data_IF_886788129404
#
_entry.id   IF_886788129404
#
_cell.length_a   1.000
_cell.length_b   1.000
_cell.length_c   1.000
_cell.angle_alpha   90.00
_cell.angle_beta   90.00
_cell.angle_gamma   90.00
#
_symmetry.space_group_name_H-M   'P 1'
#
loop_
_entity.id
_entity.type
_entity.pdbx_description
1 polymer ?
#
# COMPACT_ATOMS: atom_id res chain seq x y z
N UNK A 1 -18.81 -31.38 -26.39
CA UNK A 1 -18.42 -30.73 -27.78
C UNK A 1 -20.12 -30.23 -28.53
N UNK A 2 -20.77 -29.86 -27.74
CA UNK A 2 -22.21 -30.26 -29.10
C UNK A 2 -22.93 -29.68 -28.94
N UNK A 3 -23.06 -28.29 -27.79
CA UNK A 3 -24.41 -27.54 -27.37
C UNK A 3 -24.77 -26.27 -28.64
N UNK A 4 -22.73 -25.98 -28.82
CA UNK A 4 -22.78 -23.87 -29.89
C UNK A 4 -22.84 -24.63 -31.15
N UNK A 5 -23.25 -25.97 -31.70
CA UNK A 5 -22.94 -26.48 -33.03
C UNK A 5 -24.77 -26.71 -33.18
N UNK A 6 -25.89 -26.88 -31.95
CA UNK A 6 -27.03 -26.97 -32.20
C UNK A 6 -28.06 -25.29 -32.25
N UNK A 7 -27.16 -24.06 -32.03
CA UNK A 7 -27.68 -23.23 -31.61
C UNK A 7 -27.63 -22.66 -33.19
N UNK A 8 -26.99 -22.69 -33.81
CA UNK A 8 -27.08 -22.02 -35.27
C UNK A 8 -28.27 -22.41 -35.83
N UNK A 9 -29.34 -21.39 -36.14
CA UNK A 9 -30.59 -22.00 -36.77
C UNK A 9 -30.49 -22.67 -38.02
N UNK A 10 -30.69 -23.91 -37.98
CA UNK A 10 -30.64 -25.04 -38.38
C UNK A 10 -31.05 -24.65 -40.03
N UNK A 11 -31.60 -23.57 -40.50
CA UNK A 11 -31.80 -22.40 -41.32
C UNK A 11 -30.74 -22.03 -41.96
N UNK A 12 -29.74 -21.56 -40.84
CA UNK A 12 -28.48 -20.90 -41.67
C UNK A 12 -27.69 -21.69 -41.93
N UNK A 13 -27.80 -22.97 -41.24
CA UNK A 13 -26.70 -23.27 -41.11
C UNK A 13 -26.87 -24.23 -42.57
N UNK A 14 -27.91 -24.88 -43.16
CA UNK A 14 -28.17 -25.33 -44.33
C UNK A 14 -27.73 -24.20 -45.40
N UNK A 15 -28.31 -23.53 -45.14
CA UNK A 15 -27.95 -22.47 -46.16
C UNK A 15 -26.26 -22.20 -46.55
N UNK A 16 -26.14 -22.39 -45.38
CA UNK A 16 -24.07 -22.17 -45.61
C UNK A 16 -23.87 -23.23 -46.20
N UNK A 17 -24.23 -24.49 -45.91
CA UNK A 17 -23.54 -25.36 -46.58
C UNK A 17 -24.18 -25.60 -47.61
N UNK A 18 -24.96 -25.73 -48.13
CA UNK A 18 -25.72 -25.42 -49.51
C UNK A 18 -24.27 -24.69 -50.48
N UNK A 19 -24.36 -23.48 -50.31
CA UNK A 19 -23.74 -22.33 -50.40
C UNK A 19 -22.58 -23.30 -50.73
N UNK A 20 -21.58 -23.56 -49.65
CA UNK A 20 -20.15 -24.40 -49.66
C UNK A 20 -19.80 -25.31 -50.35
N UNK A 21 -21.01 -26.09 -50.83
CA UNK A 21 -20.86 -27.42 -51.62
C UNK A 21 -21.65 -26.85 -53.12
N UNK A 22 -21.50 -25.39 -53.87
CA UNK A 22 -22.26 -25.15 -54.93
C UNK A 22 -20.35 -25.49 -55.96
N UNK A 23 -20.14 -25.39 -56.85
CA UNK A 23 -19.03 -25.39 -58.01
C UNK A 23 -19.29 -24.18 -58.85
N UNK A 24 -18.09 -23.28 -58.68
CA UNK A 24 -18.32 -22.19 -59.42
C UNK A 24 -17.78 -22.73 -61.04
N UNK A 25 -18.86 -22.83 -61.94
CA UNK A 25 -18.03 -22.53 -63.35
C UNK A 25 -18.71 -21.28 -64.23
N UNK A 26 -18.51 -20.67 -65.29
CA UNK A 26 -19.06 -19.81 -65.79
C UNK A 26 -19.17 -20.10 -67.42
N UNK A 27 -19.11 -20.52 -68.18
CA UNK A 27 -19.31 -20.79 -69.33
C UNK A 27 -20.51 -19.90 -70.49
N UNK A 28 -21.92 -19.27 -69.56
CA UNK A 28 -22.67 -18.73 -70.29
C UNK A 28 -22.92 -17.34 -69.81
N UNK A 29 -23.79 -16.57 -70.47
CA UNK A 29 -24.45 -15.22 -69.62
C UNK A 29 -25.17 -15.77 -68.37
N UNK A 30 -25.83 -16.90 -68.93
CA UNK A 30 -26.86 -17.37 -67.73
C UNK A 30 -26.32 -17.76 -66.41
N UNK A 31 -25.12 -18.56 -66.33
CA UNK A 31 -23.77 -18.47 -65.63
C UNK A 31 -23.73 -17.72 -64.41
N UNK A 32 -23.40 -16.68 -64.94
CA UNK A 32 -22.95 -14.97 -64.78
C UNK A 32 -24.10 -14.70 -63.68
N UNK A 33 -25.16 -14.70 -64.31
CA UNK A 33 -26.36 -14.13 -63.52
C UNK A 33 -26.53 -15.14 -61.95
N UNK A 34 -26.46 -16.30 -62.75
CA UNK A 34 -26.55 -17.18 -61.65
C UNK A 34 -26.26 -17.16 -60.61
N UNK A 35 -24.68 -17.11 -60.78
CA UNK A 35 -23.32 -16.87 -59.46
C UNK A 35 -23.67 -15.55 -59.11
N UNK A 36 -23.81 -14.29 -59.62
CA UNK A 36 -24.16 -13.28 -59.46
C UNK A 36 -25.07 -12.93 -58.23
N UNK A 37 -26.42 -14.02 -58.59
CA UNK A 37 -27.20 -14.01 -57.11
C UNK A 37 -27.05 -14.84 -55.94
N UNK A 38 -26.39 -15.86 -56.16
CA UNK A 38 -25.48 -16.85 -55.19
C UNK A 38 -24.51 -15.87 -54.52
N UNK A 39 -24.01 -14.77 -55.13
CA UNK A 39 -22.66 -14.42 -54.34
C UNK A 39 -23.78 -13.57 -53.45
N UNK A 40 -25.42 -12.28 -53.83
CA UNK A 40 -25.55 -11.65 -52.84
C UNK A 40 -26.53 -12.57 -51.99
N UNK A 41 -26.86 -13.42 -51.83
CA UNK A 41 -27.48 -14.74 -51.30
C UNK A 41 -26.31 -14.98 -50.14
N UNK A 42 -24.85 -14.93 -50.59
CA UNK A 42 -23.84 -15.36 -49.60
C UNK A 42 -23.58 -14.30 -48.64
N UNK A 43 -23.36 -13.36 -49.29
CA UNK A 43 -23.23 -11.78 -48.09
C UNK A 43 -24.81 -11.67 -47.36
N UNK A 44 -25.81 -11.72 -47.11
CA UNK A 44 -26.76 -11.75 -46.94
C UNK A 44 -27.02 -12.88 -45.94
N UNK A 45 -26.46 -14.22 -45.84
CA UNK A 45 -26.12 -15.22 -45.01
C UNK A 45 -25.14 -14.78 -43.91
N UNK A 46 -24.41 -14.51 -44.72
CA UNK A 46 -22.93 -13.98 -43.77
C UNK A 46 -23.29 -12.96 -42.78
N UNK A 47 -24.13 -11.97 -43.04
CA UNK A 47 -24.51 -11.10 -42.32
C UNK A 47 -25.66 -11.24 -40.98
N UNK A 48 -26.75 -12.23 -41.34
CA UNK A 48 -27.21 -13.29 -40.48
C UNK A 48 -26.39 -13.96 -39.51
N UNK A 49 -25.74 -15.09 -40.17
CA UNK A 49 -24.43 -16.04 -38.91
C UNK A 49 -23.99 -14.68 -37.89
N UNK A 50 -23.06 -13.35 -38.57
CA UNK A 50 -22.52 -12.35 -37.58
C UNK A 50 -23.63 -11.54 -36.39
N UNK A 51 -24.81 -11.47 -36.88
CA UNK A 51 -26.19 -10.89 -36.20
C UNK A 51 -25.79 -11.67 -35.08
N UNK A 52 -26.59 -13.64 -35.56
CA UNK A 52 -26.71 -14.19 -35.00
C UNK A 52 -25.61 -14.57 -33.47
N UNK A 53 -24.51 -14.72 -33.82
CA UNK A 53 -23.29 -14.72 -33.12
C UNK A 53 -23.03 -13.15 -31.75
N UNK A 54 -23.70 -12.31 -32.60
CA UNK A 54 -23.57 -10.97 -31.67
C UNK A 54 -24.12 -11.14 -30.84
N UNK A 55 -25.57 -11.21 -30.66
CA UNK A 55 -26.30 -11.67 -29.38
C UNK A 55 -25.50 -12.61 -28.55
N UNK A 56 -24.59 -13.38 -29.01
CA UNK A 56 -24.52 -14.13 -27.73
C UNK A 56 -22.75 -13.61 -27.09
N UNK A 57 -22.56 -13.44 -28.05
CA UNK A 57 -20.94 -12.43 -27.61
C UNK A 57 -21.26 -11.45 -26.33
N UNK A 58 -22.28 -10.56 -26.78
CA UNK A 58 -22.57 -9.12 -26.17
C UNK A 58 -23.35 -9.97 -24.79
N UNK A 59 -23.81 -11.26 -24.47
CA UNK A 59 -24.64 -11.62 -23.67
C UNK A 59 -23.15 -12.17 -22.62
N UNK A 60 -22.72 -13.01 -23.19
CA UNK A 60 -21.70 -13.52 -22.60
C UNK A 60 -20.70 -12.87 -21.80
N UNK A 61 -20.42 -11.06 -22.45
CA UNK A 61 -20.05 -9.87 -21.93
C UNK A 61 -20.01 -9.68 -20.90
N UNK A 62 -21.48 -9.68 -20.89
CA UNK A 62 -22.68 -8.91 -19.64
C UNK A 62 -22.39 -9.73 -18.66
N UNK A 63 -22.45 -11.07 -18.92
CA UNK A 63 -22.34 -12.17 -17.91
C UNK A 63 -21.07 -11.80 -17.11
N UNK A 64 -19.82 -12.22 -17.66
CA UNK A 64 -18.49 -11.80 -17.50
C UNK A 64 -18.71 -10.46 -16.51
N UNK A 65 -18.47 -9.72 -17.35
CA UNK A 65 -18.67 -8.50 -16.34
C UNK A 65 -19.20 -8.02 -15.09
N UNK A 66 -20.63 -8.81 -15.12
CA UNK A 66 -20.93 -9.33 -13.71
C UNK A 66 -20.28 -9.50 -12.90
N UNK A 67 -19.70 -10.95 -13.16
CA UNK A 67 -19.22 -11.81 -12.32
C UNK A 67 -18.35 -10.91 -12.00
N UNK A 68 -16.75 -10.30 -12.82
CA UNK A 68 -16.46 -9.83 -12.56
C UNK A 68 -16.66 -8.24 -10.89
N UNK A 69 -17.70 -7.96 -11.67
CA UNK A 69 -18.45 -6.49 -10.54
C UNK A 69 -18.58 -7.10 -9.16
N UNK A 70 -19.15 -8.61 -9.15
CA UNK A 70 -19.80 -9.12 -8.20
C UNK A 70 -18.65 -9.58 -7.18
N UNK A 71 -17.64 -10.27 -7.72
CA UNK A 71 -16.03 -10.71 -7.06
C UNK A 71 -16.09 -9.64 -6.51
N UNK A 72 -15.45 -8.60 -7.12
CA UNK A 72 -14.97 -6.94 -6.78
C UNK A 72 -15.65 -6.33 -5.49
N UNK A 73 -17.07 -6.60 -5.46
CA UNK A 73 -17.63 -6.23 -4.69
C UNK A 73 -17.36 -6.83 -3.39
N UNK A 74 -17.05 -8.44 -3.11
CA UNK A 74 -16.83 -9.12 -2.11
C UNK A 74 -15.38 -8.91 -1.72
N UNK A 75 -14.59 -9.06 -2.53
CA UNK A 75 -13.13 -8.72 -2.14
C UNK A 75 -12.83 -6.88 -1.76
N UNK A 76 -13.75 -6.17 -2.02
CA UNK A 76 -13.54 -4.61 -1.38
C UNK A 76 -13.90 -4.57 -0.11
N UNK A 77 -15.11 -5.36 0.24
CA UNK A 77 -15.61 -5.82 1.42
C UNK A 77 -14.75 -6.51 2.31
N UNK A 78 -13.84 -6.86 1.84
CA UNK A 78 -12.74 -7.88 2.51
C UNK A 78 -11.57 -6.85 2.96
N UNK A 79 -11.19 -5.89 2.06
CA UNK A 79 -10.17 -5.14 1.81
C UNK A 79 -10.84 -4.04 3.14
N UNK A 80 -11.57 -3.74 2.93
CA UNK A 80 -12.35 -2.27 3.60
C UNK A 80 -12.19 -2.69 5.07
N UNK A 81 -12.61 -3.75 5.40
CA UNK A 81 -12.26 -4.59 6.83
C UNK A 81 -11.01 -5.16 7.16
N UNK A 82 -10.18 -5.40 6.64
CA UNK A 82 -8.74 -5.41 6.58
C UNK A 82 -7.81 -3.99 6.89
N UNK A 83 -8.89 -3.41 6.67
CA UNK A 83 -8.01 -1.44 7.02
C UNK A 83 -8.06 -0.83 7.38
N UNK A 84 -9.95 -1.03 8.25
CA UNK A 84 -10.67 -0.53 9.31
C UNK A 84 -10.01 -1.77 10.79
N UNK A 85 -9.65 -3.15 10.41
CA UNK A 85 -8.90 -3.83 11.53
C UNK A 85 -7.29 -3.11 12.01
N UNK A 86 -6.97 -3.44 10.56
CA UNK A 86 -5.37 -3.11 10.90
C UNK A 86 -5.44 -1.42 11.65
N UNK A 87 -6.27 -0.29 10.99
CA UNK A 87 -6.07 0.91 11.56
C UNK A 87 -6.24 0.23 13.46
N UNK A 88 -7.52 -0.04 13.65
CA UNK A 88 -7.93 -0.28 15.05
C UNK A 88 -6.77 -1.05 16.02
N UNK A 89 -5.74 -2.19 15.39
CA UNK A 89 -5.14 -2.49 16.01
C UNK A 89 -3.66 -1.41 16.44
N UNK A 90 -3.69 -0.87 14.94
CA UNK A 90 -2.59 0.17 14.73
C UNK A 90 -2.90 1.28 15.78
N UNK A 91 -3.76 1.46 16.38
CA UNK A 91 -4.01 2.46 17.38
C UNK A 91 -3.96 2.10 19.24
N UNK A 92 -4.57 0.37 19.06
CA UNK A 92 -4.57 0.11 20.32
C UNK A 92 -3.10 -0.25 21.04
N UNK A 93 -2.21 -0.41 19.98
CA UNK A 93 -0.75 -0.81 20.16
C UNK A 93 -0.24 0.44 20.91
N UNK A 94 -0.47 1.13 20.08
CA UNK A 94 0.35 2.94 20.25
C UNK A 94 0.09 3.59 21.64
N UNK A 95 -1.72 3.11 21.92
CA UNK A 95 -1.87 3.28 23.26
C UNK A 95 -1.46 2.57 24.29
N UNK A 96 -0.86 1.00 24.16
CA UNK A 96 -0.51 0.37 24.92
C UNK A 96 1.31 0.83 25.09
N UNK A 97 1.53 0.85 23.93
CA UNK A 97 3.42 1.63 23.95
C UNK A 97 3.29 2.87 24.72
N UNK A 98 2.13 3.66 24.72
CA UNK A 98 2.31 5.38 25.41
C UNK A 98 2.45 4.58 27.13
N UNK A 99 1.29 4.04 27.26
CA UNK A 99 0.95 3.61 28.48
C UNK A 99 2.50 2.56 29.26
N UNK A 100 3.15 1.79 28.37
CA UNK A 100 4.20 1.05 28.70
C UNK A 100 5.09 2.44 28.96
N UNK A 101 5.37 3.45 28.25
CA UNK A 101 6.66 4.16 28.44
C UNK A 101 5.82 5.31 29.80
N UNK A 102 4.87 5.21 29.70
CA UNK A 102 4.58 6.20 31.07
C UNK A 102 4.92 5.37 32.04
N UNK A 103 4.71 3.90 32.52
CA UNK A 103 4.91 3.78 33.19
C UNK A 103 6.22 2.71 33.87
N UNK A 104 6.98 2.98 32.51
CA UNK A 104 8.53 2.75 32.73
C UNK A 104 8.90 3.99 32.88
N UNK A 105 8.96 5.21 33.19
CA UNK A 105 9.32 6.88 33.43
C UNK A 105 8.57 6.67 34.87
N UNK A 106 7.42 6.48 34.99
CA UNK A 106 7.01 6.01 37.11
C UNK A 106 8.15 4.97 37.86
N UNK A 107 8.12 4.21 36.58
CA UNK A 107 9.01 3.20 37.54
C UNK A 107 10.68 3.67 37.64
N UNK A 108 11.10 4.42 37.10
CA UNK A 108 12.49 4.95 37.08
C UNK A 108 12.33 6.27 38.13
N UNK A 109 11.70 6.70 38.08
CA UNK A 109 11.14 8.00 39.11
C UNK A 109 11.30 7.31 40.79
N UNK A 110 10.30 6.29 40.80
CA UNK A 110 10.14 5.46 41.91
C UNK A 110 11.67 4.47 41.93
N UNK A 111 12.40 4.19 41.23
CA UNK A 111 13.52 3.34 41.49
C UNK A 111 14.78 4.99 41.97
N UNK A 112 14.90 5.95 41.58
CA UNK A 112 15.44 6.94 42.30
C UNK A 112 15.38 7.47 43.25
N UNK A 113 13.84 7.83 43.64
CA UNK A 113 13.18 7.82 44.89
C UNK A 113 13.78 6.61 45.82
N UNK A 114 13.82 5.67 45.40
CA UNK A 114 13.91 4.67 46.55
C UNK A 114 15.68 4.64 46.97
N UNK A 115 16.23 4.99 45.43
CA UNK A 115 17.81 4.84 46.17
C UNK A 115 18.03 5.97 46.34
N UNK A 116 17.57 6.97 46.70
CA UNK A 116 17.58 8.29 47.26
C UNK A 116 17.33 8.44 48.55
N UNK A 117 16.21 7.35 49.17
CA UNK A 117 15.73 7.16 50.33
C UNK A 117 16.72 6.18 50.99
N UNK A 118 16.86 5.28 50.23
CA UNK A 118 18.16 3.97 50.85
C UNK A 118 19.48 4.74 51.37
N UNK A 119 20.20 5.54 50.69
CA UNK A 119 21.35 6.81 50.69
C UNK A 119 20.74 7.72 52.03
N UNK A 120 19.59 8.19 52.41
CA UNK A 120 19.39 9.01 53.34
C UNK A 120 19.25 7.81 54.68
N UNK A 121 18.90 6.95 54.82
CA UNK A 121 18.46 6.19 55.55
C UNK A 121 19.78 5.00 56.01
N UNK A 122 20.59 5.65 55.24
CA UNK A 122 22.46 4.57 55.45
C UNK A 122 22.47 6.13 56.03
N UNK A 123 22.69 7.57 55.58
CA UNK A 123 23.49 8.14 56.12
C UNK A 123 23.01 8.64 57.51
N UNK A 124 21.52 8.60 57.65
CA UNK A 124 20.72 8.37 59.26
C UNK A 124 21.41 7.13 60.42
N UNK A 125 21.34 6.29 59.78
CA UNK A 125 22.33 5.04 60.67
C UNK A 125 23.46 4.85 61.19
N UNK A 126 24.56 5.73 60.04
CA UNK A 126 25.79 6.48 60.20
C UNK A 126 25.71 7.18 61.28
N UNK A 127 24.95 7.89 61.34
CA UNK A 127 25.00 9.16 62.19
C UNK A 127 24.70 8.94 63.78
N UNK A 128 23.10 8.04 63.45
CA UNK A 128 23.15 7.72 64.60
C UNK A 128 23.65 6.35 65.28
N UNK A 129 24.48 5.51 64.67
CA UNK A 129 25.85 5.08 65.40
C UNK A 129 27.16 5.99 65.87
N UNK A 130 27.33 7.04 64.69
CA UNK A 130 27.92 7.96 65.59
C UNK A 130 27.88 9.03 66.76
N UNK A 131 26.40 9.27 66.76
CA UNK A 131 26.03 9.74 68.19
C UNK A 131 25.59 8.75 69.38
N UNK A 132 25.92 7.92 68.99
CA UNK A 132 25.86 6.60 70.37
C UNK A 132 27.09 6.33 71.25
N UNK A 133 28.45 6.74 70.38
CA UNK A 133 29.22 6.99 70.64
C UNK A 133 29.64 8.18 71.56
N UNK A 134 28.84 9.06 71.27
CA UNK A 134 29.42 10.64 71.92
C UNK A 134 28.13 11.30 72.86
N UNK A 135 26.87 11.30 72.70
CA UNK A 135 25.74 11.85 73.52
C UNK A 135 24.71 11.11 74.16
N UNK A 136 24.05 11.56 75.21
CA UNK A 136 23.14 11.76 76.10
C UNK A 136 21.71 10.99 75.32
N UNK A 137 20.99 10.45 76.94
CA UNK A 137 19.86 9.49 76.37
C UNK A 137 19.14 9.67 75.28
N UNK A 138 18.53 11.18 75.11
CA UNK A 138 17.58 11.65 74.28
C UNK A 138 18.14 12.16 73.35
N UNK A 139 19.19 12.62 72.51
CA UNK A 139 19.87 12.48 71.18
C UNK A 139 19.48 10.70 70.40
N UNK A 140 20.20 10.12 70.99
CA UNK A 140 19.89 8.65 71.02
C UNK A 140 18.65 8.09 70.61
N UNK A 141 17.90 8.62 71.38
CA UNK A 141 16.19 8.17 70.85
C UNK A 141 15.71 8.86 69.29
N UNK A 142 15.87 9.89 68.87
CA UNK A 142 15.78 10.87 68.15
C UNK A 142 16.65 10.57 66.96
N UNK A 143 17.85 10.22 66.81
CA UNK A 143 18.49 9.60 65.95
C UNK A 143 17.90 8.13 65.50
N UNK A 144 17.56 7.21 66.40
CA UNK A 144 16.84 6.03 66.56
C UNK A 144 15.64 6.04 65.49
N UNK A 145 14.58 6.84 66.07
CA UNK A 145 13.38 7.29 66.09
C UNK A 145 13.60 8.01 64.02
N UNK A 146 14.45 8.47 64.20
CA UNK A 146 14.96 9.11 62.27
C UNK A 146 15.76 7.94 61.58
N UNK A 147 16.43 6.91 61.92
CA UNK A 147 16.69 5.99 60.79
C UNK A 147 15.42 5.20 61.36
N UNK A 148 14.55 4.87 62.15
CA UNK A 148 13.35 4.04 61.69
C UNK A 148 12.26 4.58 60.58
N UNK A 149 11.88 5.63 61.05
CA UNK A 149 11.50 6.75 60.21
C UNK A 149 11.92 6.47 58.00
N UNK A 150 13.05 6.88 58.30
CA UNK A 150 14.07 6.67 57.21
C UNK A 150 14.04 5.10 56.61
N UNK A 151 13.93 3.88 57.46
CA UNK A 151 13.82 2.75 56.74
C UNK A 151 12.23 2.17 56.43
N UNK A 152 11.52 2.84 57.09
CA UNK A 152 9.91 2.77 56.49
C UNK A 152 9.87 3.35 55.50
N UNK A 153 10.14 4.56 55.25
CA UNK A 153 10.07 5.07 53.75
C UNK A 153 10.81 4.23 52.83
N UNK A 154 12.20 4.24 52.85
CA UNK A 154 12.42 3.50 51.74
C UNK A 154 11.79 2.03 51.58
N UNK A 155 10.95 1.13 52.65
CA UNK A 155 10.14 -0.47 52.03
C UNK A 155 9.34 0.29 51.53
N UNK A 156 8.68 1.28 51.93
CA UNK A 156 7.36 1.79 51.25
C UNK A 156 7.67 1.91 49.50
N UNK A 157 8.51 2.37 49.41
CA UNK A 157 9.09 3.10 48.15
C UNK A 157 9.33 1.67 47.04
N UNK A 158 10.21 0.71 48.10
CA UNK A 158 10.09 -0.42 46.65
C UNK A 158 9.23 -1.13 47.11
N UNK A 159 8.34 -1.43 47.56
CA UNK A 159 6.63 -1.82 47.26
C UNK A 159 6.00 -1.51 46.45
N UNK A 160 5.94 0.38 46.12
CA UNK A 160 5.67 0.73 45.21
C UNK A 160 6.51 0.89 43.59
N UNK A 161 7.29 0.36 43.62
CA UNK A 161 8.22 0.08 42.29
C UNK A 161 7.50 -1.30 42.29
N UNK A 162 7.73 -2.32 42.93
CA UNK A 162 7.71 -3.32 42.29
C UNK A 162 5.95 -4.00 41.95
N UNK A 163 4.90 -2.61 42.53
CA UNK A 163 3.54 -3.18 41.80
C UNK A 163 3.82 -2.38 40.60
N UNK A 164 4.61 -1.41 40.36
CA UNK A 164 4.39 -0.70 38.64
C UNK A 164 5.11 -1.54 37.64
N UNK A 165 6.10 -2.27 37.97
CA UNK A 165 6.68 -3.41 37.19
C UNK A 165 6.01 -4.41 36.87
N UNK A 166 4.77 -4.92 38.21
CA UNK A 166 4.37 -5.82 37.55
C UNK A 166 3.10 -5.42 36.47
N UNK A 167 2.28 -4.30 36.60
CA UNK A 167 1.53 -4.05 35.84
C UNK A 167 1.77 -3.85 34.55
N UNK A 168 3.04 -3.44 34.54
CA UNK A 168 4.12 -3.42 33.12
C UNK A 168 4.30 -4.07 32.36
N UNK A 169 4.30 -5.83 33.27
CA UNK A 169 4.26 -7.29 32.47
C UNK A 169 3.32 -7.49 31.89
N UNK A 170 2.10 -7.08 32.88
CA UNK A 170 0.40 -7.17 32.55
C UNK A 170 0.16 -7.11 31.20
N UNK A 171 0.57 -5.97 30.89
CA UNK A 171 0.37 -5.16 29.50
C UNK A 171 1.40 -5.38 28.24
N UNK A 172 2.45 -6.45 28.48
CA UNK A 172 3.31 -6.89 27.36
C UNK A 172 2.63 -7.43 26.20
N UNK A 173 2.55 -6.85 25.31
CA UNK A 173 1.57 -6.84 23.58
C UNK A 173 2.48 -8.54 22.91
N UNK A 174 1.44 -9.81 23.27
CA UNK A 174 1.66 -10.47 22.60
C UNK A 174 1.95 -10.71 20.83
N UNK A 175 3.34 -10.40 20.62
CA UNK A 175 2.72 -10.22 18.38
C UNK A 175 2.42 -11.92 18.80
N UNK A 176 1.45 -11.66 17.27
CA UNK A 176 1.21 -12.60 16.94
C UNK A 176 1.97 -13.44 15.60
N UNK A 177 1.96 -14.53 15.62
CA UNK A 177 3.30 -15.04 14.52
C UNK A 177 2.88 -14.64 13.04
N UNK A 178 3.75 -14.10 12.31
CA UNK A 178 3.35 -13.65 10.86
C UNK A 178 2.84 -11.85 11.21
N UNK A 179 2.86 -11.22 12.23
CA UNK A 179 2.89 -9.52 12.10
C UNK A 179 3.92 -9.15 11.84
N UNK A 180 3.83 -8.34 10.68
CA UNK A 180 4.91 -7.33 10.66
C UNK A 180 5.20 -6.00 10.32
N UNK A 181 5.32 -5.35 11.03
CA UNK A 181 4.72 -3.51 10.96
C UNK A 181 5.76 -3.58 9.80
N UNK A 182 5.19 -2.58 8.81
CA UNK A 182 5.84 -1.67 7.66
C UNK A 182 5.83 -0.29 7.65
N UNK A 183 6.97 0.22 8.18
CA UNK A 183 7.11 1.27 8.18
C UNK A 183 7.28 2.15 6.35
N UNK A 184 6.33 2.86 5.61
CA UNK A 184 6.42 2.78 4.06
C UNK A 184 6.34 4.83 4.51
N UNK A 185 7.33 5.36 3.94
CA UNK A 185 8.00 6.99 3.89
C UNK A 185 7.40 7.03 2.69
N UNK A 186 6.11 8.17 2.96
CA UNK A 186 5.35 9.07 2.25
C UNK A 186 5.37 10.18 2.21
N UNK A 187 6.19 11.00 0.96
CA UNK A 187 6.06 12.57 0.97
C UNK A 187 4.66 13.25 0.29
N UNK A 188 4.66 14.39 0.92
CA UNK A 188 3.56 14.99 1.02
C UNK A 188 4.16 16.17 0.23
N UNK A 189 3.93 17.07 -0.81
CA UNK A 189 4.32 18.81 -1.22
C UNK A 189 3.52 19.27 -0.37
N UNK A 190 4.30 19.98 0.85
CA UNK A 190 3.59 21.21 1.83
C UNK A 190 3.65 22.49 0.84
N UNK A 191 4.62 22.95 -0.07
CA UNK A 191 4.84 23.69 -0.21
C UNK A 191 5.41 23.87 -2.09
N UNK A 192 4.95 23.76 -2.89
CA UNK A 192 6.09 23.15 -4.33
C UNK A 192 6.69 24.39 -5.23
N UNK A 193 6.84 25.54 -3.91
CA UNK A 193 7.82 26.55 -4.36
C UNK A 193 9.04 26.27 -3.75
N UNK A 194 8.92 25.80 -2.96
CA UNK A 194 10.13 25.37 -1.74
C UNK A 194 10.76 23.97 -2.15
N UNK A 195 9.99 23.18 -3.35
CA UNK A 195 10.90 21.65 -3.60
C UNK A 195 12.14 22.03 -4.39
N UNK A 196 12.92 21.67 -4.15
CA UNK A 196 14.31 21.92 -5.11
C UNK A 196 14.08 21.24 -6.58
N UNK A 197 14.88 22.37 -7.43
CA UNK A 197 14.45 22.09 -8.92
C UNK A 197 14.98 20.85 -9.50
N UNK A 198 15.67 20.03 -8.41
CA UNK A 198 16.07 18.57 -9.15
C UNK A 198 15.60 17.60 -9.10
N UNK A 199 14.02 17.76 -8.01
CA UNK A 199 13.11 17.38 -7.80
C UNK A 199 11.84 17.36 -8.94
N UNK A 200 11.85 18.32 -9.69
CA UNK A 200 10.96 18.95 -10.94
C UNK A 200 11.27 17.95 -11.74
N UNK A 201 11.24 16.63 -12.06
CA UNK A 201 11.22 15.57 -13.11
C UNK A 201 11.70 16.51 -14.81
N UNK A 202 12.80 16.00 -15.16
CA UNK A 202 13.15 16.73 -16.71
C UNK A 202 11.98 15.68 -17.65
N UNK A 203 11.11 16.48 -18.45
CA UNK A 203 10.35 16.23 -19.30
C UNK A 203 10.86 15.90 -20.77
N UNK A 204 11.32 14.75 -21.17
CA UNK A 204 12.68 14.73 -22.13
C UNK A 204 11.64 14.74 -23.52
N UNK A 205 10.12 14.27 -23.71
CA UNK A 205 9.72 14.09 -24.91
C UNK A 205 9.28 15.95 -24.77
N UNK A 206 9.30 16.85 -24.61
CA UNK A 206 9.45 18.13 -23.99
C UNK A 206 10.33 18.79 -24.63
N UNK A 207 11.91 18.48 -24.01
CA UNK A 207 12.70 18.92 -24.49
C UNK A 207 13.26 18.54 -26.14
N UNK A 208 12.95 17.57 -26.25
CA UNK A 208 12.73 17.19 -28.10
C UNK A 208 12.27 17.85 -28.95
N UNK A 209 10.86 18.59 -28.07
CA UNK A 209 10.04 19.34 -29.08
C UNK A 209 10.68 20.44 -28.98
N UNK A 210 11.39 20.99 -27.74
CA UNK A 210 12.05 21.91 -28.04
C UNK A 210 13.15 22.33 -29.08
N UNK A 211 14.13 21.15 -28.82
CA UNK A 211 15.15 20.99 -29.83
C UNK A 211 14.57 20.87 -31.35
N UNK A 212 13.54 19.90 -31.86
CA UNK A 212 13.00 20.20 -33.09
C UNK A 212 12.39 21.42 -33.53
N UNK A 213 11.99 22.25 -32.74
CA UNK A 213 11.13 23.68 -33.43
C UNK A 213 12.39 24.62 -33.48
N UNK A 214 13.33 24.43 -32.15
CA UNK A 214 14.69 25.59 -32.43
C UNK A 214 15.81 25.31 -33.08
N UNK A 215 15.70 23.82 -33.73
CA UNK A 215 16.75 23.33 -34.41
C UNK A 215 18.04 24.53 -34.95
N UNK A 216 17.47 25.03 -36.31
CA UNK A 216 18.49 26.28 -36.71
C UNK A 216 18.79 27.35 -35.96
N UNK A 217 18.75 27.77 -34.47
CA UNK A 217 18.95 28.82 -33.48
C UNK A 217 19.96 27.59 -32.50
N UNK A 218 19.76 26.74 -32.20
CA UNK A 218 20.44 25.62 -31.55
C UNK A 218 21.99 25.32 -32.78
N UNK A 219 21.56 25.03 -33.70
CA UNK A 219 22.68 24.77 -34.70
C UNK A 219 23.54 25.97 -35.33
N UNK A 220 23.30 27.47 -35.32
CA UNK A 220 23.62 28.65 -34.82
C UNK A 220 24.73 29.06 -33.66
N UNK A 221 24.55 28.06 -32.25
CA UNK A 221 24.78 28.58 -31.12
C UNK A 221 24.14 29.49 -30.43
N UNK A 222 22.92 29.72 -30.76
CA UNK A 222 21.97 31.14 -30.45
C UNK A 222 20.50 30.76 -29.82
N UNK A 223 20.89 29.50 -29.19
CA UNK A 223 19.62 29.01 -28.26
C UNK A 223 20.47 27.55 -27.03
N UNK A 224 20.35 27.81 -26.04
CA UNK A 224 20.94 27.15 -25.36
C UNK A 224 20.06 27.04 -24.00
N UNK A 225 20.00 25.54 -23.23
CA UNK A 225 18.77 25.59 -22.16
C UNK A 225 20.42 25.51 -20.83
N UNK A 226 20.35 26.07 -19.95
CA UNK A 226 21.14 25.72 -19.26
C UNK A 226 21.04 24.93 -18.21
N UNK A 227 22.24 23.81 -18.24
CA UNK A 227 21.92 22.12 -17.84
C UNK A 227 21.35 20.93 -18.86
N UNK A 228 21.18 21.83 -19.80
CA UNK A 228 20.78 20.64 -21.45
C UNK A 228 21.64 20.80 -22.25
N UNK A 229 22.16 19.96 -22.83
CA UNK A 229 23.28 19.52 -23.93
C UNK A 229 22.24 19.06 -25.17
N UNK A 230 22.71 19.60 -26.62
CA UNK A 230 21.72 19.09 -27.54
C UNK A 230 22.84 18.57 -28.04
N UNK A 231 22.43 17.54 -29.41
CA UNK A 231 23.64 16.61 -30.19
C UNK A 231 22.69 16.33 -31.14
N UNK A 232 23.22 15.58 -32.30
CA UNK A 232 22.49 15.22 -33.12
C UNK A 232 22.61 13.97 -33.44
N UNK A 233 21.58 12.98 -33.37
CA UNK A 233 21.97 11.53 -33.77
C UNK A 233 21.03 11.03 -35.17
N UNK A 234 21.64 10.73 -35.60
CA UNK A 234 21.33 10.33 -37.29
C UNK A 234 20.89 8.73 -37.26
N UNK A 235 19.92 8.74 -37.81
CA UNK A 235 18.32 6.90 -37.67
C UNK A 235 17.91 6.70 -38.95
N UNK A 236 18.66 5.72 -39.51
CA UNK A 236 17.92 5.43 -41.08
C UNK A 236 16.70 4.65 -40.79
N UNK A 237 15.92 5.50 -41.02
CA UNK A 237 14.02 5.28 -41.31
C UNK A 237 13.59 4.52 -42.19
N UNK A 238 13.62 2.85 -42.42
CA UNK A 238 12.29 2.48 -43.28
C UNK A 238 11.08 2.31 -43.62
N UNK A 239 10.41 2.80 -43.97
CA UNK A 239 8.88 2.81 -44.08
C UNK A 239 8.10 1.87 -44.16
N UNK A 240 7.42 0.66 -43.20
CA UNK A 240 6.80 -0.41 -43.38
C UNK A 240 5.54 -0.18 -43.97
N UNK A 241 5.10 -0.57 -44.81
CA UNK A 241 3.88 -0.16 -46.04
C UNK A 241 2.91 -1.04 -45.08
N UNK A 242 2.17 -0.34 -44.27
CA UNK A 242 0.38 -1.35 -44.18
C UNK A 242 -0.25 -0.10 -44.51
#
# INVERSE_FOLDING_TARGET
MNDMQIALDTTIRTEVDELSQKTIVIRSQEDREAISTDVKSARYIRSRVETFFKSMKDNAYKTWKGIVSMEKSYTDRCNDFEVAANEAILVYDKAVKKEQNRLAEEAEAKRQAEEKARQDAEAARSLAEDAEDESTSEARQEAVQEAEAAERKAAAAREGAALIERERAAMAVRKQTGESVRITWKARVIDANAVPRQYLMVNEKMLDAVAKTNKDQIAAGQFSIPGVGFYKDESIVRKSGY
#
